data_IF_106151367433
#
_entry.id   IF_106151367433
#
_cell.length_a   1.000
_cell.length_b   1.000
_cell.length_c   1.000
_cell.angle_alpha   90.00
_cell.angle_beta   90.00
_cell.angle_gamma   90.00
#
_symmetry.space_group_name_H-M   'P 1'
#
loop_
_entity.id
_entity.type
_entity.pdbx_description
1 polymer ?
#
# COMPACT_ATOMS: atom_id res chain seq x y z
N UNK A 1 4.17 11.82 -2.67
CA UNK A 1 3.05 11.62 -3.93
C UNK A 1 2.59 10.24 -3.68
N UNK A 2 1.50 9.98 -3.35
CA UNK A 2 0.92 8.44 -4.09
C UNK A 2 0.98 8.15 -5.25
N UNK A 3 1.07 6.93 -5.47
CA UNK A 3 1.43 6.24 -6.75
C UNK A 3 0.43 4.92 -7.24
N UNK A 4 -0.47 5.63 -8.54
CA UNK A 4 -1.27 4.39 -8.49
C UNK A 4 -1.14 3.51 -9.17
N UNK A 5 -1.44 2.08 -8.94
CA UNK A 5 -1.10 1.19 -8.70
C UNK A 5 -2.30 0.44 -10.14
N UNK A 6 -1.58 -0.40 -11.07
CA UNK A 6 -2.57 -0.97 -12.05
C UNK A 6 -1.79 -2.07 -12.13
N UNK A 7 -2.09 -3.05 -13.08
CA UNK A 7 -1.92 -4.57 -13.74
C UNK A 7 -0.35 -4.31 -14.65
N UNK A 8 -0.58 -2.96 -14.86
CA UNK A 8 0.74 -2.26 -15.86
C UNK A 8 2.35 -1.84 -15.52
N UNK A 9 1.85 -1.32 -13.84
CA UNK A 9 3.02 -0.85 -13.55
C UNK A 9 3.27 -0.94 -12.22
N UNK A 10 2.79 -2.51 -11.86
CA UNK A 10 2.77 -3.09 -10.42
C UNK A 10 3.89 -3.43 -10.04
N UNK A 11 4.62 -4.22 -11.35
CA UNK A 11 6.19 -4.36 -11.55
C UNK A 11 7.09 -3.28 -11.49
N UNK A 12 7.34 -2.30 -12.32
CA UNK A 12 8.20 -1.46 -12.38
C UNK A 12 8.18 -0.98 -11.13
N UNK A 13 6.73 -0.33 -10.78
CA UNK A 13 6.68 0.61 -9.20
C UNK A 13 7.35 0.04 -8.06
N UNK A 14 6.54 -0.88 -7.84
CA UNK A 14 6.62 -2.45 -6.22
C UNK A 14 8.12 -3.38 -6.86
N UNK A 15 7.91 -4.09 -7.65
CA UNK A 15 8.99 -5.14 -7.58
C UNK A 15 9.98 -4.82 -7.77
N UNK A 16 10.66 -3.67 -8.37
CA UNK A 16 11.68 -3.17 -8.90
C UNK A 16 12.01 -1.89 -8.11
N UNK A 17 11.45 -1.44 -6.83
CA UNK A 17 11.54 -0.40 -6.71
C UNK A 17 13.23 -0.29 -6.04
N UNK A 18 14.09 0.44 -6.04
CA UNK A 18 14.79 0.67 -5.18
C UNK A 18 14.88 0.60 -3.63
N UNK A 19 13.47 1.67 -3.50
CA UNK A 19 13.37 2.32 -2.01
C UNK A 19 12.07 1.30 -1.54
N UNK A 20 12.26 1.16 -0.37
CA UNK A 20 11.09 0.47 0.55
C UNK A 20 9.39 0.82 -0.29
N UNK A 21 8.82 0.05 -0.21
CA UNK A 21 7.11 0.58 -0.82
C UNK A 21 6.09 0.08 0.13
N UNK A 22 5.24 0.76 0.27
CA UNK A 22 4.08 0.36 0.98
C UNK A 22 2.76 0.37 0.07
N UNK A 23 2.51 -0.57 -0.25
CA UNK A 23 1.12 -0.67 -0.85
C UNK A 23 0.14 -0.51 -0.02
N UNK A 24 -1.23 -0.23 -0.62
CA UNK A 24 -2.58 0.60 0.21
C UNK A 24 -3.61 -0.24 -0.49
N UNK A 25 -4.08 -1.61 0.02
CA UNK A 25 -4.83 -2.18 -0.62
C UNK A 25 -6.40 -1.36 -0.23
N UNK A 26 -7.34 -0.81 -0.96
CA UNK A 26 -8.04 -0.58 -0.66
C UNK A 26 -9.22 -0.24 -1.20
N UNK A 27 -10.46 0.22 -0.94
CA UNK A 27 -11.89 -0.26 -1.86
C UNK A 27 -12.36 1.50 -2.13
N UNK A 28 -13.68 1.73 -2.56
CA UNK A 28 -14.24 3.01 -2.59
C UNK A 28 -15.50 3.27 -1.69
N UNK A 29 -15.81 1.54 -1.75
CA UNK A 29 -16.99 1.93 -0.67
C UNK A 29 -16.40 1.10 0.73
N UNK A 30 -15.38 1.18 1.22
CA UNK A 30 -14.82 0.86 2.31
C UNK A 30 -14.55 2.35 3.09
N UNK A 31 -15.45 2.27 4.34
CA UNK A 31 -15.32 3.32 5.26
C UNK A 31 -13.88 3.42 5.96
N UNK A 32 -13.53 2.47 6.59
CA UNK A 32 -12.43 2.85 6.85
C UNK A 32 -11.04 2.85 6.57
N UNK A 33 -11.00 2.25 5.47
CA UNK A 33 -9.93 2.87 3.86
C UNK A 33 -9.95 4.75 3.73
N UNK A 34 -11.59 4.83 3.56
CA UNK A 34 -11.85 6.67 3.70
C UNK A 34 -11.08 7.48 4.52
N UNK A 35 -10.97 6.74 5.68
CA UNK A 35 -9.94 7.29 7.08
C UNK A 35 -9.14 7.14 7.18
N UNK A 36 -8.84 6.63 6.54
CA UNK A 36 -6.78 6.32 6.79
C UNK A 36 -6.42 7.50 5.07
N UNK A 37 -6.81 7.60 4.62
CA UNK A 37 -6.67 8.05 3.39
C UNK A 37 -5.91 9.35 3.46
N UNK A 38 -6.34 10.28 4.34
CA UNK A 38 -5.24 11.45 4.59
C UNK A 38 -3.97 11.00 5.29
N UNK A 39 -4.04 9.73 6.49
CA UNK A 39 -2.64 9.31 6.76
C UNK A 39 -2.03 8.88 6.22
N UNK A 40 -2.35 7.73 4.85
CA UNK A 40 -1.79 7.55 3.62
C UNK A 40 -0.85 8.82 3.08
N UNK A 41 -1.74 9.66 2.84
CA UNK A 41 -1.34 11.09 2.09
C UNK A 41 -0.22 11.57 2.76
N UNK A 42 -0.22 11.56 4.14
CA UNK A 42 0.72 12.33 4.49
C UNK A 42 1.86 12.05 5.02
N UNK A 43 1.92 10.61 4.88
CA UNK A 43 3.27 9.85 5.03
C UNK A 43 4.01 9.56 3.49
N UNK A 44 3.13 9.36 2.63
CA UNK A 44 3.76 9.71 1.25
C UNK A 44 4.48 11.14 1.03
N UNK A 45 3.99 12.52 1.88
CA UNK A 45 3.92 13.67 1.43
C UNK A 45 5.35 13.91 2.35
N UNK A 46 5.80 13.27 3.72
CA UNK A 46 6.41 13.54 4.88
C UNK A 46 8.00 12.51 4.38
N UNK A 47 7.96 11.48 3.77
CA UNK A 47 8.81 11.18 3.48
C UNK A 47 8.89 10.23 2.39
N UNK A 48 9.99 11.12 1.43
CA UNK A 48 10.25 11.04 0.34
C UNK A 48 11.48 9.72 0.03
N UNK A 49 11.95 9.20 0.96
CA UNK A 49 12.81 7.88 1.34
C UNK A 49 12.13 6.39 0.88
N UNK A 50 10.39 6.70 1.06
CA UNK A 50 9.84 5.41 0.52
C UNK A 50 8.87 5.60 -0.14
N UNK A 51 7.98 5.00 -1.13
CA UNK A 51 7.21 4.57 -2.29
C UNK A 51 6.04 4.07 -1.22
N UNK A 52 4.79 5.14 -1.88
CA UNK A 52 3.59 4.81 -1.05
C UNK A 52 2.54 4.79 -2.61
N UNK A 53 2.41 3.59 -2.65
CA UNK A 53 1.32 3.16 -3.70
C UNK A 53 -0.13 2.58 -3.20
N UNK A 54 -1.18 2.98 -3.88
CA UNK A 54 -2.41 2.96 -3.82
C UNK A 54 -3.05 1.70 -4.78
N UNK A 55 -3.97 0.37 -4.38
CA UNK A 55 -4.21 -0.53 -5.16
C UNK A 55 -5.59 -0.89 -4.99
N UNK A 56 -6.84 0.02 -6.28
CA UNK A 56 -8.05 -0.21 -5.57
C UNK A 56 -8.44 -1.82 -6.01
N UNK A 57 -8.67 -2.83 -4.73
CA UNK A 57 -9.07 -4.09 -5.21
C UNK A 57 -10.31 -4.57 -6.54
N UNK A 58 -11.26 -3.55 -6.52
CA UNK A 58 -11.93 -3.48 -7.34
C UNK A 58 -11.48 -3.61 -8.94
N UNK A 59 -10.44 -2.77 -8.66
CA UNK A 59 -9.68 -2.72 -10.32
C UNK A 59 -8.64 -3.75 -10.34
N UNK A 60 -7.84 -3.40 -9.44
CA UNK A 60 -6.78 -4.94 -9.30
C UNK A 60 -6.96 -6.06 -8.59
N UNK A 61 -8.21 -7.07 -9.23
CA UNK A 61 -8.51 -8.15 -8.55
C UNK A 61 -7.35 -9.31 -8.14
N UNK A 62 -7.37 -9.41 -9.74
CA UNK A 62 -5.74 -10.50 -9.91
C UNK A 62 -4.58 -10.13 -8.81
N UNK A 63 -4.05 -8.93 -8.67
CA UNK A 63 -3.32 -8.66 -7.81
C UNK A 63 -3.89 -9.06 -6.42
N UNK A 64 -5.24 -8.35 -5.88
CA UNK A 64 -5.38 -8.88 -4.79
C UNK A 64 -5.73 -10.18 -4.32
N UNK A 65 -5.38 -11.42 -5.61
CA UNK A 65 -5.73 -12.15 -5.13
C UNK A 65 -4.31 -13.38 -5.00
N UNK A 66 -3.31 -12.83 -5.45
CA UNK A 66 -2.00 -13.03 -5.51
C UNK A 66 -1.33 -13.12 -4.49
N UNK A 67 -1.66 -11.70 -4.07
CA UNK A 67 -0.92 -11.00 -2.15
C UNK A 67 -2.16 -11.71 -1.21
N UNK A 68 -3.19 -12.36 -1.85
CA UNK A 68 -4.38 -12.74 -0.44
C UNK A 68 -5.08 -12.53 0.30
N UNK A 69 -5.70 -10.67 -0.26
CA UNK A 69 -5.98 -9.47 0.20
C UNK A 69 -7.48 -9.97 0.36
N UNK A 70 -7.72 -10.10 1.71
CA UNK A 70 -9.44 -10.44 1.97
C UNK A 70 -10.13 -9.49 2.89
N UNK A 71 -9.73 -8.39 3.45
CA UNK A 71 -10.40 -7.35 4.20
C UNK A 71 -9.74 -6.44 3.38
N UNK A 72 -10.39 -4.93 3.65
CA UNK A 72 -9.65 -3.64 3.43
C UNK A 72 -9.72 -3.08 4.37
N UNK A 73 -8.68 -1.80 4.76
CA UNK A 73 -7.81 -1.67 4.04
C UNK A 73 -6.87 -2.86 4.55
N UNK A 74 -5.40 -3.26 3.62
CA UNK A 74 -4.40 -4.58 3.78
C UNK A 74 -3.51 -3.53 3.44
N UNK A 75 -2.49 -3.36 4.42
CA UNK A 75 -1.27 -2.24 3.97
C UNK A 75 0.02 -3.57 3.56
N UNK A 76 0.95 -3.70 2.79
CA UNK A 76 1.96 -4.57 3.14
C UNK A 76 2.96 -3.43 2.21
N UNK A 77 4.39 -4.00 3.44
CA UNK A 77 5.09 -3.15 3.11
C UNK A 77 6.26 -4.09 2.08
N UNK A 78 7.24 -3.69 1.24
CA UNK A 78 7.93 -4.25 0.06
C UNK A 78 9.46 -4.02 0.18
N UNK A 79 10.30 -4.65 0.42
CA UNK A 79 11.79 -4.48 0.19
C UNK A 79 11.95 -5.62 -1.29
N UNK A 80 13.10 -5.31 -1.74
CA UNK A 80 13.57 -5.90 -2.70
C UNK A 80 12.57 -6.39 -3.45
N UNK A 81 11.57 -6.11 -3.59
CA UNK A 81 10.66 -7.26 -4.68
C UNK A 81 9.94 -8.01 -3.78
N UNK A 82 9.99 -7.68 -2.25
CA UNK A 82 9.77 -9.19 -1.42
C UNK A 82 8.48 -8.40 -0.47
N UNK A 83 7.35 -9.11 -0.11
CA UNK A 83 6.67 -8.31 1.20
C UNK A 83 7.09 -8.62 2.19
N UNK A 84 7.72 -7.81 3.12
CA UNK A 84 8.25 -7.78 4.67
C UNK A 84 7.13 -7.89 5.28
N UNK A 85 6.38 -7.33 5.52
CA UNK A 85 5.25 -6.96 6.46
C UNK A 85 3.75 -6.72 6.22
N UNK A 86 3.30 -7.07 7.06
CA UNK A 86 1.53 -6.68 6.53
C UNK A 86 0.70 -6.10 7.48
N UNK A 87 0.02 -5.06 7.31
CA UNK A 87 -0.68 -4.82 8.39
C UNK A 87 -2.21 -4.04 8.06
N UNK A 88 -3.35 -4.68 8.94
CA UNK A 88 -4.68 -4.53 8.28
C UNK A 88 -5.75 -4.10 9.20
N UNK A 89 -6.09 -2.90 8.56
CA UNK A 89 -7.37 -2.43 9.20
C UNK A 89 -6.50 -0.87 9.16
N UNK A 90 -7.49 0.72 10.03
CA UNK A 90 -7.03 1.81 9.52
C UNK A 90 -5.85 1.77 11.09
N UNK A 91 -5.01 1.55 11.06
CA UNK A 91 -4.33 1.91 12.25
C UNK A 91 -3.36 2.73 12.07
N UNK A 92 -2.23 3.22 13.23
CA UNK A 92 -2.21 4.74 13.19
C UNK A 92 -0.73 5.05 12.02
N UNK A 93 -0.62 6.02 12.39
CA UNK A 93 0.99 6.37 11.19
C UNK A 93 2.33 5.88 11.78
N UNK A 94 2.29 5.59 13.05
CA UNK A 94 3.45 4.89 13.77
C UNK A 94 3.44 3.82 13.71
N UNK A 95 2.65 2.99 13.59
CA UNK A 95 2.36 1.62 13.40
C UNK A 95 2.79 1.38 12.10
N UNK A 96 2.08 2.23 10.93
CA UNK A 96 2.41 1.90 9.33
C UNK A 96 4.00 2.08 9.15
N UNK A 97 4.45 3.17 9.84
CA UNK A 97 6.32 3.64 9.61
C UNK A 97 6.86 2.63 10.07
N UNK A 98 6.61 1.88 11.00
CA UNK A 98 7.29 1.06 11.81
C UNK A 98 7.12 -0.80 11.03
N UNK A 99 6.24 -0.67 9.64
CA UNK A 99 5.89 -1.89 9.28
C UNK A 99 7.48 -1.65 8.17
N UNK A 100 7.81 -0.68 7.76
CA UNK A 100 8.70 -0.13 6.61
C UNK A 100 10.08 0.09 7.28
N UNK A 101 10.60 -0.20 8.99
CA UNK A 101 11.60 -0.22 8.87
C UNK A 101 12.78 -1.51 9.04
#
# INVERSE_FOLDING_TARGET
MEVIINKDNFESEVLKSDKPVLVDFWATWCGPCAMLAPTIKEIADENPDIKVCKADVDENMELAQQFKITVVPTLLAFKDGKVVNQLVGAESKEQILAMLK
#
